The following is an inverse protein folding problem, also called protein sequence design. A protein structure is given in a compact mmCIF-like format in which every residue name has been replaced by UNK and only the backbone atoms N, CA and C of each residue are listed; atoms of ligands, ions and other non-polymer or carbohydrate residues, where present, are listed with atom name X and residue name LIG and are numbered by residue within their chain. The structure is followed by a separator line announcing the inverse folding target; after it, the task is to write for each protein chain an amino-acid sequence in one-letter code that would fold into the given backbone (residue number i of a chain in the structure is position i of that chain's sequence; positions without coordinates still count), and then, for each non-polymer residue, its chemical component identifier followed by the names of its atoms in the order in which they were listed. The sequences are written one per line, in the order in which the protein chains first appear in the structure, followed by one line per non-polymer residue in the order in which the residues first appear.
data_IF_339849894701
#
_entry.id   IF_339849894701
#
_cell.length_a   1.000
_cell.length_b   1.000
_cell.length_c   1.000
_cell.angle_alpha   90.00
_cell.angle_beta   90.00
_cell.angle_gamma   90.00
#
_symmetry.space_group_name_H-M   'P 1'
#
loop_
_entity.id
_entity.type
_entity.pdbx_description
1 polymer ?
#
# COMPACT_ATOMS: atom_id res chain seq x y z
N UNK A 1 3.88 27.48 79.76
CA UNK A 1 4.01 26.10 78.85
C UNK A 1 2.36 26.26 78.85
N UNK A 2 2.10 26.03 76.90
CA UNK A 2 2.94 25.52 75.73
C UNK A 2 1.98 26.51 74.73
N UNK A 3 3.05 27.36 74.24
CA UNK A 3 2.67 28.64 73.29
C UNK A 3 2.42 27.22 72.05
N UNK A 4 1.85 26.24 71.58
CA UNK A 4 1.89 25.68 70.54
C UNK A 4 0.43 25.52 69.54
N UNK A 5 -0.52 25.59 69.94
CA UNK A 5 -1.80 25.53 69.48
C UNK A 5 -2.21 25.95 68.05
N UNK A 6 -1.60 27.25 68.08
CA UNK A 6 -1.77 27.87 66.74
C UNK A 6 -0.80 28.34 65.48
N UNK A 7 0.74 27.95 65.65
CA UNK A 7 1.33 27.19 64.95
C UNK A 7 1.10 25.96 64.22
N UNK A 8 0.64 24.84 64.82
CA UNK A 8 0.28 23.55 64.31
C UNK A 8 -1.24 23.64 63.73
N UNK A 9 -1.66 24.58 63.50
CA UNK A 9 -3.29 25.12 62.60
C UNK A 9 -2.46 25.60 61.50
N UNK A 10 -1.65 26.54 61.54
CA UNK A 10 -1.11 26.79 60.28
C UNK A 10 -0.59 25.87 59.53
N UNK A 11 0.45 25.29 60.17
CA UNK A 11 1.37 23.80 59.44
C UNK A 11 0.18 23.06 58.96
N UNK A 12 -1.16 22.53 59.63
CA UNK A 12 -2.05 21.82 59.55
C UNK A 12 -2.54 22.60 58.13
N UNK A 13 -3.15 23.63 57.74
CA UNK A 13 -3.15 24.20 57.00
C UNK A 13 -2.23 24.12 55.01
N UNK A 14 -0.35 24.35 55.72
CA UNK A 14 0.29 24.03 54.86
C UNK A 14 0.30 22.15 54.33
N UNK A 15 -0.31 21.44 55.14
CA UNK A 15 -0.21 19.99 54.90
C UNK A 15 -1.33 19.74 54.07
N UNK A 16 -2.36 20.54 54.39
CA UNK A 16 -3.79 20.11 53.95
C UNK A 16 -3.49 20.81 51.90
N UNK A 17 -3.19 21.90 51.85
CA UNK A 17 -2.33 22.78 50.71
C UNK A 17 -1.88 21.32 50.32
N UNK A 18 -0.95 20.78 51.05
CA UNK A 18 0.05 20.20 49.81
C UNK A 18 -0.45 18.85 49.36
N UNK A 19 -1.66 18.10 50.07
CA UNK A 19 -1.75 17.24 49.48
C UNK A 19 -3.11 17.45 48.07
N UNK A 20 -3.75 18.75 48.21
CA UNK A 20 -4.61 19.44 47.17
C UNK A 20 -3.55 18.83 45.94
N UNK A 21 -2.43 19.48 46.02
CA UNK A 21 -1.72 19.18 44.52
C UNK A 21 -1.45 18.11 44.29
N UNK A 22 -1.27 17.00 45.46
CA UNK A 22 -0.43 15.61 44.72
C UNK A 22 -1.71 14.82 43.64
N UNK A 23 -2.87 15.46 44.19
CA UNK A 23 -4.18 14.41 43.22
C UNK A 23 -4.45 14.89 41.54
N UNK A 24 -3.47 16.20 41.09
CA UNK A 24 -2.84 16.13 39.93
C UNK A 24 -3.09 14.68 39.33
N UNK A 25 -3.63 13.80 38.90
CA UNK A 25 -3.34 12.93 37.95
C UNK A 25 -3.35 13.47 36.64
N UNK A 26 -2.61 13.31 36.29
CA UNK A 26 -1.49 13.88 35.13
C UNK A 26 -1.94 12.55 34.42
N UNK A 27 -3.22 12.60 33.64
CA UNK A 27 -3.60 11.87 32.43
C UNK A 27 -2.82 12.88 31.40
N UNK A 28 -1.59 12.15 31.49
CA UNK A 28 -0.97 12.39 29.79
C UNK A 28 -2.05 12.29 29.24
N UNK A 29 -2.22 13.34 28.45
CA UNK A 29 -2.99 13.21 27.21
C UNK A 29 -2.11 12.48 26.11
N UNK A 30 -2.45 10.85 26.12
CA UNK A 30 -1.84 10.10 24.79
C UNK A 30 -2.50 10.78 23.72
N UNK A 31 -1.26 12.13 23.36
CA UNK A 31 -1.62 12.84 22.07
C UNK A 31 -1.44 11.61 21.43
N UNK A 32 -2.42 11.42 20.73
CA UNK A 32 -2.68 10.36 19.51
C UNK A 32 -1.70 11.07 18.49
N UNK A 33 -0.48 10.64 18.36
CA UNK A 33 0.31 11.02 17.45
C UNK A 33 0.00 10.79 16.14
N UNK A 34 -0.72 12.38 15.94
CA UNK A 34 -1.75 12.24 14.45
C UNK A 34 -1.09 11.79 13.11
N UNK A 35 0.47 11.83 13.08
CA UNK A 35 1.86 11.37 12.51
C UNK A 35 1.44 9.79 12.59
N UNK A 36 0.79 8.82 12.55
CA UNK A 36 1.54 7.34 12.20
C UNK A 36 2.73 7.41 12.17
N UNK A 37 3.69 6.93 12.60
CA UNK A 37 4.99 6.98 12.22
C UNK A 37 5.09 5.96 11.27
N UNK A 38 4.76 6.66 9.94
CA UNK A 38 5.09 6.32 8.40
C UNK A 38 6.09 6.20 8.44
N UNK A 39 6.73 4.88 7.35
CA UNK A 39 8.56 5.06 6.54
C UNK A 39 7.90 4.86 5.00
N UNK A 40 8.67 6.34 4.72
CA UNK A 40 8.76 6.16 3.20
C UNK A 40 9.31 4.99 2.56
N UNK A 41 8.76 4.08 1.95
CA UNK A 41 9.24 3.07 1.25
C UNK A 41 9.73 3.44 -0.26
N UNK A 42 8.76 4.17 -1.28
CA UNK A 42 9.41 3.99 -2.18
C UNK A 42 8.50 5.42 -2.92
N UNK A 43 8.93 6.11 -3.47
CA UNK A 43 8.29 7.42 -4.74
C UNK A 43 8.69 7.53 -5.78
N UNK A 44 7.82 7.73 -6.47
CA UNK A 44 7.99 7.78 -8.03
C UNK A 44 7.56 9.18 -8.79
N UNK A 45 8.00 9.60 -9.82
CA UNK A 45 7.53 10.85 -10.49
C UNK A 45 7.38 10.60 -11.82
N UNK A 46 6.03 11.13 -12.25
CA UNK A 46 6.35 10.83 -14.06
C UNK A 46 4.81 11.09 -14.49
N UNK A 47 4.60 10.97 -15.53
CA UNK A 47 3.10 12.00 -16.12
C UNK A 47 2.30 10.58 -16.76
N UNK A 48 1.33 10.85 -15.39
CA UNK A 48 0.36 9.45 -15.50
C UNK A 48 -0.96 9.87 -16.53
N UNK A 49 -0.94 11.21 -16.74
CA UNK A 49 -2.41 11.50 -17.37
C UNK A 49 -1.78 12.28 -18.97
N UNK A 50 -1.18 12.43 -19.50
CA UNK A 50 0.33 12.73 -20.73
C UNK A 50 0.00 14.15 -20.64
N UNK A 51 -0.70 14.90 -19.64
CA UNK A 51 -0.35 16.59 -19.72
C UNK A 51 0.89 17.41 -19.43
N UNK A 52 1.91 16.65 -19.60
CA UNK A 52 3.21 17.51 -19.17
C UNK A 52 3.67 17.51 -17.84
N UNK A 53 2.93 17.11 -16.82
CA UNK A 53 3.52 17.36 -15.89
C UNK A 53 3.49 16.29 -14.61
N UNK A 54 4.49 16.39 -14.47
CA UNK A 54 5.06 15.30 -12.88
C UNK A 54 3.75 14.84 -11.74
N UNK A 55 3.05 13.72 -12.25
CA UNK A 55 2.58 13.31 -11.41
C UNK A 55 3.09 12.24 -9.99
N UNK A 56 2.53 11.67 -9.21
CA UNK A 56 3.48 11.08 -8.01
C UNK A 56 2.83 10.06 -7.39
N UNK A 57 3.97 8.82 -6.88
CA UNK A 57 2.91 7.41 -6.91
C UNK A 57 3.96 7.33 -5.03
N UNK A 58 3.44 7.03 -4.43
CA UNK A 58 4.39 7.22 -2.81
C UNK A 58 3.50 5.57 -2.56
N UNK A 59 4.58 4.79 -1.86
CA UNK A 59 4.70 3.85 -0.63
C UNK A 59 4.86 3.91 0.30
N UNK A 60 3.83 4.27 1.29
CA UNK A 60 4.15 3.96 2.46
C UNK A 60 4.12 2.99 3.54
N UNK A 61 4.87 2.76 5.00
CA UNK A 61 4.33 1.59 5.63
C UNK A 61 4.17 2.02 6.80
N UNK A 62 2.73 2.34 7.46
CA UNK A 62 3.01 1.95 8.99
C UNK A 62 3.59 1.15 9.99
N UNK A 63 4.26 1.79 10.45
CA UNK A 63 5.20 0.69 11.25
C UNK A 63 4.97 0.80 13.06
N UNK A 64 3.78 1.45 13.29
CA UNK A 64 3.35 1.30 14.08
C UNK A 64 1.96 0.29 14.45
N UNK A 65 1.61 0.02 13.26
CA UNK A 65 0.55 -1.14 13.08
C UNK A 65 1.21 -2.48 12.97
N UNK A 66 0.84 -3.43 13.96
CA UNK A 66 1.65 -4.82 14.43
C UNK A 66 2.00 -5.57 12.66
N UNK A 67 0.74 -5.09 11.91
CA UNK A 67 0.61 -5.96 10.34
C UNK A 67 1.52 -5.32 9.53
N UNK A 68 1.87 -4.02 9.70
CA UNK A 68 2.75 -3.23 8.86
C UNK A 68 2.17 -3.15 7.57
N UNK A 69 0.87 -2.85 7.37
CA UNK A 69 0.27 -2.72 6.05
C UNK A 69 1.04 -1.28 4.97
N UNK A 70 0.97 -1.65 3.90
CA UNK A 70 1.33 -0.81 2.64
C UNK A 70 0.43 0.05 2.32
N UNK A 71 0.93 1.24 2.32
CA UNK A 71 -0.13 2.56 1.90
C UNK A 71 0.22 2.79 0.37
N UNK A 72 -0.26 2.67 -0.75
CA UNK A 72 -0.23 3.09 -2.29
C UNK A 72 -1.57 4.69 -2.07
N UNK A 73 -0.17 5.65 -2.41
CA UNK A 73 -1.19 6.99 -2.56
C UNK A 73 -0.36 7.48 -4.09
N UNK A 74 -1.58 8.21 -4.87
CA UNK A 74 -1.13 8.73 -5.88
C UNK A 74 -1.54 9.94 -6.25
N UNK A 75 -1.11 10.83 -6.43
CA UNK A 75 -1.45 12.49 -6.77
C UNK A 75 -1.26 12.93 -7.54
N UNK A 76 -1.96 13.42 -8.82
CA UNK A 76 -2.01 14.40 -9.83
C UNK A 76 -1.96 15.43 -9.88
N UNK A 77 -0.94 16.47 -10.97
CA UNK A 77 -0.81 17.44 -11.13
C UNK A 77 -1.94 18.26 -11.30
N UNK A 78 -1.86 19.64 -10.22
CA UNK A 78 -3.01 20.00 -11.33
C UNK A 78 -2.86 21.67 -12.28
N UNK A 79 -3.48 22.54 -12.74
CA UNK A 79 -2.88 23.59 -13.51
C UNK A 79 -2.25 24.01 -12.76
N UNK A 80 -2.37 24.89 -11.20
CA UNK A 80 -2.09 25.76 -10.35
C UNK A 80 -0.35 24.90 -9.40
N UNK A 81 0.08 23.84 -10.17
CA UNK A 81 0.78 22.69 -9.62
C UNK A 81 1.01 22.09 -8.60
N UNK A 82 -0.57 22.08 -8.04
CA UNK A 82 -0.49 21.58 -6.46
C UNK A 82 -0.72 20.03 -6.85
N UNK A 83 -0.45 19.15 -5.63
CA UNK A 83 -0.80 17.72 -5.87
C UNK A 83 -2.32 17.37 -5.40
N UNK A 84 -3.18 16.82 -6.25
CA UNK A 84 -4.54 16.31 -5.75
C UNK A 84 -3.92 14.76 -5.40
N UNK A 85 -4.10 14.38 -4.34
CA UNK A 85 -4.55 12.73 -4.07
C UNK A 85 -5.68 12.68 -4.62
N UNK A 86 -5.42 11.29 -5.48
CA UNK A 86 -6.68 10.55 -6.24
C UNK A 86 -6.84 9.31 -5.88
N UNK A 87 -5.74 8.49 -5.00
CA UNK A 87 -5.79 7.50 -4.67
C UNK A 87 -5.23 7.24 -3.24
N UNK A 88 -5.89 6.67 -2.44
CA UNK A 88 -5.36 5.98 -0.98
C UNK A 88 -5.06 4.69 -0.46
N UNK A 89 -5.32 3.66 -0.70
CA UNK A 89 -4.98 2.42 -0.25
C UNK A 89 -4.14 1.79 0.49
N UNK A 90 -4.62 0.72 1.16
CA UNK A 90 -3.39 -0.35 1.60
C UNK A 90 -3.81 -1.79 1.58
N UNK A 91 -5.24 -2.07 0.43
CA UNK A 91 -5.49 -3.51 0.40
C UNK A 91 -4.92 -3.60 -0.82
N UNK A 92 -4.22 -3.12 -2.08
CA UNK A 92 -3.69 -3.41 -3.03
C UNK A 92 -2.68 -4.39 -2.94
N UNK A 93 -2.12 -4.41 -1.48
CA UNK A 93 -0.71 -5.21 -1.03
C UNK A 93 -1.15 -6.06 -0.18
N UNK A 94 -0.49 -7.29 0.04
CA UNK A 94 -0.65 -7.65 1.52
C UNK A 94 0.40 -7.25 2.45
N UNK A 95 -0.09 -7.00 3.75
CA UNK A 95 0.26 -6.38 4.96
C UNK A 95 1.90 -7.27 5.00
N UNK A 96 2.77 -6.99 5.67
CA UNK A 96 4.13 -7.36 5.68
C UNK A 96 3.84 -8.58 6.97
N UNK A 97 3.05 -8.49 8.09
CA UNK A 97 2.52 -9.37 9.06
C UNK A 97 1.57 -9.34 9.20
N UNK A 98 0.49 -10.20 7.96
CA UNK A 98 -1.09 -9.85 7.91
C UNK A 98 -1.62 -10.98 8.28
N UNK A 99 -2.86 -10.71 9.60
CA UNK A 99 -2.80 -11.36 10.62
C UNK A 99 -3.42 -13.19 10.51
N UNK A 100 -3.59 -13.47 9.43
CA UNK A 100 -3.81 -14.88 9.26
C UNK A 100 -2.57 -15.83 9.85
N UNK A 101 -1.50 -15.25 9.88
CA UNK A 101 0.09 -15.55 9.71
C UNK A 101 0.49 -15.07 11.41
N UNK A 102 0.00 -14.83 12.21
CA UNK A 102 -0.34 -14.25 13.50
C UNK A 102 1.46 -14.12 14.08
N UNK A 103 1.63 -12.65 13.35
CA UNK A 103 3.16 -12.08 13.38
C UNK A 103 3.97 -12.87 12.51
N UNK A 104 4.11 -13.71 12.26
CA UNK A 104 5.13 -14.20 10.94
C UNK A 104 4.62 -13.16 9.64
N UNK A 105 6.46 -12.89 9.33
CA UNK A 105 6.57 -12.03 8.09
C UNK A 105 5.64 -12.97 6.52
N UNK A 106 5.15 -12.23 5.88
CA UNK A 106 4.04 -12.85 4.49
C UNK A 106 4.62 -13.52 3.97
N UNK A 107 6.27 -13.16 3.65
CA UNK A 107 7.65 -13.50 2.70
C UNK A 107 7.75 -13.47 1.40
N UNK A 108 6.85 -12.23 1.20
CA UNK A 108 6.87 -11.63 -0.28
C UNK A 108 8.15 -10.10 -0.46
N UNK A 109 8.69 -9.87 -1.04
CA UNK A 109 9.00 -8.72 -1.45
C UNK A 109 7.92 -7.62 -1.61
N UNK A 110 8.02 -6.31 -1.42
CA UNK A 110 7.23 -5.16 -1.27
C UNK A 110 7.19 -5.00 -2.85
N UNK A 111 6.07 -4.46 -3.51
CA UNK A 111 5.79 -5.00 -4.88
C UNK A 111 6.63 -3.18 -5.26
N UNK A 112 7.74 -3.16 -6.22
CA UNK A 112 7.53 -1.94 -7.19
C UNK A 112 6.87 -1.29 -8.11
N UNK A 113 6.57 -0.11 -8.02
CA UNK A 113 5.68 0.86 -8.72
C UNK A 113 6.58 1.98 -9.88
N UNK A 114 6.15 1.74 -10.82
CA UNK A 114 6.67 2.90 -11.60
C UNK A 114 5.91 3.24 -13.05
N UNK A 115 6.46 4.67 -13.92
CA UNK A 115 5.36 5.01 -14.51
C UNK A 115 6.23 4.69 -16.01
N UNK A 116 5.67 4.16 -17.20
CA UNK A 116 6.03 4.03 -18.30
C UNK A 116 4.68 4.59 -19.45
N UNK A 117 5.06 5.86 -19.98
CA UNK A 117 4.61 6.02 -21.12
C UNK A 117 3.00 6.37 -20.74
N UNK A 118 2.45 6.58 -19.55
CA UNK A 118 1.20 7.22 -18.95
C UNK A 118 0.42 6.00 -18.18
N UNK A 119 1.07 4.68 -17.97
CA UNK A 119 0.70 3.85 -17.43
C UNK A 119 1.52 3.49 -16.22
N UNK A 120 0.43 3.49 -15.01
CA UNK A 120 1.90 2.84 -13.77
C UNK A 120 1.42 1.24 -13.48
N UNK A 121 2.66 0.74 -13.64
CA UNK A 121 3.36 -0.58 -13.40
C UNK A 121 3.59 -0.26 -12.12
N UNK A 122 3.22 -1.80 -11.29
CA UNK A 122 3.04 -2.58 -10.34
C UNK A 122 4.31 -3.97 -10.53
N UNK A 123 4.95 -4.29 -9.94
CA UNK A 123 5.43 -5.38 -10.23
C UNK A 123 5.39 -6.21 -9.07
N UNK A 124 5.33 -7.07 -9.03
CA UNK A 124 5.15 -8.13 -7.68
C UNK A 124 6.20 -9.82 -7.99
N UNK A 125 6.77 -9.97 -6.80
CA UNK A 125 7.63 -11.59 -6.34
C UNK A 125 6.55 -11.92 -5.51
N UNK A 126 5.54 -13.26 -5.66
CA UNK A 126 4.73 -13.95 -4.91
C UNK A 126 5.10 -15.10 -5.25
N UNK A 127 5.52 -16.11 -4.15
CA UNK A 127 5.57 -17.42 -4.44
C UNK A 127 6.72 -17.95 -6.09
N UNK A 128 7.59 -17.23 -6.07
CA UNK A 128 8.26 -17.38 -7.17
C UNK A 128 7.90 -17.06 -8.54
N UNK A 129 6.51 -16.36 -8.64
CA UNK A 129 5.96 -15.74 -9.46
C UNK A 129 6.07 -14.50 -9.76
N UNK A 130 6.70 -13.84 -11.05
CA UNK A 130 6.72 -13.07 -10.99
C UNK A 130 5.61 -11.86 -12.14
N UNK A 131 4.79 -11.10 -11.69
CA UNK A 131 3.56 -10.88 -11.99
C UNK A 131 3.61 -9.00 -12.26
N UNK A 132 3.33 -8.49 -13.90
CA UNK A 132 2.78 -6.76 -13.80
C UNK A 132 1.40 -7.09 -13.89
N UNK A 133 1.20 -5.95 -13.65
CA UNK A 133 0.21 -5.45 -13.58
C UNK A 133 -0.28 -3.84 -13.70
N UNK A 134 -1.02 -3.69 -14.68
CA UNK A 134 -1.04 -2.63 -15.64
C UNK A 134 -2.38 -1.49 -15.68
N UNK A 135 -2.45 -0.63 -14.68
CA UNK A 135 -3.38 0.61 -14.83
C UNK A 135 -3.30 1.62 -15.60
N UNK A 136 -4.12 2.61 -15.97
CA UNK A 136 -4.45 3.47 -17.08
C UNK A 136 -5.29 4.22 -15.70
N UNK A 137 -5.29 5.42 -16.11
CA UNK A 137 -5.94 6.65 -15.53
C UNK A 137 -7.24 6.70 -16.99
N UNK A 138 -8.13 6.54 -16.23
CA UNK A 138 -9.46 7.15 -17.36
C UNK A 138 -10.24 7.97 -15.87
N UNK A 139 -11.11 9.11 -16.54
CA UNK A 139 -12.22 9.52 -15.50
C UNK A 139 -11.28 9.73 -14.23
N UNK A 140 -10.29 9.83 -14.12
CA UNK A 140 -9.88 10.29 -12.41
C UNK A 140 -9.84 9.25 -12.01
N UNK A 141 -9.95 7.76 -12.44
CA UNK A 141 -9.66 6.18 -11.90
C UNK A 141 -8.28 5.69 -12.48
N UNK A 142 -7.93 5.23 -11.99
CA UNK A 142 -6.74 4.09 -12.06
C UNK A 142 -7.86 2.80 -12.16
N UNK A 143 -7.59 1.93 -13.71
CA UNK A 143 -8.15 1.07 -14.00
C UNK A 143 -7.15 0.22 -14.42
N UNK A 144 -7.90 -0.74 -13.58
CA UNK A 144 -6.64 -2.48 -14.81
C UNK A 144 -6.97 -2.93 -15.75
N UNK A 145 -5.69 -2.46 -16.66
CA UNK A 145 -5.73 -3.18 -18.22
C UNK A 145 -5.12 -4.29 -18.48
N UNK A 146 -4.20 -4.90 -18.14
CA UNK A 146 -3.32 -5.83 -17.86
C UNK A 146 -2.95 -6.42 -16.89
N UNK A 147 -2.76 -7.94 -17.17
CA UNK A 147 -1.84 -8.66 -16.15
C UNK A 147 -0.86 -9.29 -17.05
N UNK A 148 0.43 -9.64 -16.74
CA UNK A 148 1.25 -10.24 -16.91
C UNK A 148 1.96 -11.64 -16.20
N UNK A 149 2.06 -12.68 -15.78
CA UNK A 149 2.45 -13.46 -14.53
C UNK A 149 3.47 -14.22 -15.97
N UNK A 150 4.58 -14.86 -15.38
CA UNK A 150 5.75 -15.34 -15.34
C UNK A 150 6.21 -16.46 -14.66
N UNK A 151 6.47 -17.38 -14.54
CA UNK A 151 6.89 -18.68 -13.70
C UNK A 151 8.27 -19.28 -14.13
N UNK A 152 8.57 -19.67 -13.18
CA UNK A 152 10.06 -20.22 -14.06
C UNK A 152 10.37 -21.67 -13.37
N UNK A 153 10.50 -22.82 -14.18
CA UNK A 153 10.46 -24.62 -13.85
C UNK A 153 11.73 -24.30 -13.41
N UNK A 154 13.02 -23.71 -12.95
CA UNK A 154 14.09 -23.71 -12.04
C UNK A 154 15.15 -24.13 -13.05
N UNK A 155 14.73 -24.41 -14.56
CA UNK A 155 15.81 -24.96 -15.33
C UNK A 155 15.60 -23.90 -17.01
N UNK A 156 14.52 -25.20 -17.63
CA UNK A 156 14.92 -23.76 -18.61
C UNK A 156 13.58 -23.23 -19.73
N UNK A 157 12.87 -23.53 -19.00
CA UNK A 157 11.07 -23.02 -19.26
C UNK A 157 10.17 -22.10 -18.42
N UNK A 158 9.73 -21.14 -19.28
CA UNK A 158 9.06 -20.35 -18.25
C UNK A 158 7.66 -20.64 -18.61
N UNK A 159 6.26 -20.18 -17.69
CA UNK A 159 5.04 -20.36 -17.78
C UNK A 159 4.44 -19.35 -17.73
N UNK A 160 4.29 -19.13 -18.84
CA UNK A 160 3.82 -17.44 -19.07
C UNK A 160 2.21 -17.07 -19.11
N UNK A 161 1.43 -16.49 -18.66
CA UNK A 161 -0.19 -16.07 -18.40
C UNK A 161 -0.17 -14.46 -19.05
N UNK A 162 -0.63 -13.72 -20.17
CA UNK A 162 -0.78 -12.56 -20.46
C UNK A 162 -2.40 -12.39 -20.33
N UNK A 163 -3.18 -11.40 -19.79
CA UNK A 163 -4.47 -11.09 -19.38
C UNK A 163 -4.67 -9.92 -20.16
N UNK A 164 -5.51 -9.59 -21.37
CA UNK A 164 -5.56 -8.31 -21.14
C UNK A 164 -7.24 -7.84 -21.28
N UNK A 165 -7.56 -7.26 -20.24
CA UNK A 165 -8.93 -6.86 -19.52
C UNK A 165 -9.71 -5.99 -20.77
N UNK A 166 -9.03 -4.75 -22.02
CA UNK A 166 -9.66 -4.04 -22.51
C UNK A 166 -10.34 -4.90 -23.57
N UNK A 167 -9.42 -6.05 -24.17
CA UNK A 167 -9.57 -7.01 -25.46
C UNK A 167 -10.55 -8.25 -24.88
N UNK A 168 -10.72 -8.35 -23.34
CA UNK A 168 -11.27 -9.52 -23.02
C UNK A 168 -10.19 -11.12 -23.32
N UNK A 169 -9.07 -10.66 -23.27
CA UNK A 169 -8.44 -12.47 -23.84
C UNK A 169 -7.26 -12.56 -22.73
N UNK A 170 -7.02 -13.48 -22.97
CA UNK A 170 -6.20 -14.58 -22.20
C UNK A 170 -5.59 -15.57 -22.95
N UNK A 171 -3.68 -15.06 -22.87
CA UNK A 171 -2.73 -16.15 -23.64
C UNK A 171 -2.35 -16.68 -22.34
N UNK A 172 -2.21 -18.33 -22.71
CA UNK A 172 -1.32 -19.12 -21.45
C UNK A 172 -0.17 -19.84 -22.78
N UNK A 173 0.75 -19.97 -22.44
CA UNK A 173 2.16 -20.26 -23.24
C UNK A 173 3.41 -20.40 -22.23
N UNK A 174 4.55 -21.48 -22.70
CA UNK A 174 5.22 -21.85 -22.41
C UNK A 174 6.78 -21.38 -23.31
N UNK A 175 7.39 -21.02 -23.26
CA UNK A 175 8.72 -20.26 -23.76
C UNK A 175 10.03 -20.98 -22.69
N UNK A 176 10.32 -21.72 -23.79
CA UNK A 176 11.54 -22.51 -23.31
C UNK A 176 13.15 -20.94 -24.01
N UNK A 177 14.15 -21.47 -23.12
CA UNK A 177 15.27 -20.63 -23.61
C UNK A 177 16.18 -20.73 -25.05
N UNK A 178 15.73 -22.09 -25.55
CA UNK A 178 15.45 -22.46 -27.43
C UNK A 178 14.10 -21.98 -27.67
N UNK A 179 14.30 -20.95 -29.12
CA UNK A 179 13.59 -20.02 -29.45
C UNK A 179 12.59 -20.88 -30.49
N UNK A 180 12.27 -22.63 -30.17
CA UNK A 180 12.01 -23.14 -31.00
C UNK A 180 10.49 -23.91 -30.79
N UNK A 181 9.84 -23.80 -29.77
CA UNK A 181 8.75 -24.00 -29.10
C UNK A 181 7.60 -23.31 -28.09
N UNK A 182 6.72 -23.03 -28.82
CA UNK A 182 5.46 -21.82 -28.08
C UNK A 182 4.49 -22.92 -28.64
N UNK A 183 4.14 -23.53 -27.56
CA UNK A 183 2.71 -23.82 -27.33
C UNK A 183 1.68 -22.43 -26.80
N UNK A 184 1.15 -21.80 -27.67
CA UNK A 184 0.27 -20.72 -26.95
C UNK A 184 -1.24 -21.43 -27.07
N UNK A 185 -2.02 -21.29 -25.78
CA UNK A 185 -2.89 -21.56 -25.97
C UNK A 185 -3.85 -20.37 -25.57
N UNK A 186 -4.68 -19.30 -26.40
CA UNK A 186 -5.37 -18.50 -26.41
C UNK A 186 -6.96 -18.94 -25.98
N UNK A 187 -7.66 -18.00 -24.96
CA UNK A 187 -9.08 -17.71 -24.73
C UNK A 187 -9.45 -16.42 -25.23
N UNK A 188 -10.78 -16.42 -25.52
CA UNK A 188 -11.43 -15.18 -25.11
C UNK A 188 -11.99 -15.23 -24.15
N UNK A 189 -12.00 -14.17 -23.19
CA UNK A 189 -12.65 -13.97 -22.12
C UNK A 189 -14.21 -13.11 -22.12
N UNK A 190 -15.33 -13.39 -21.36
CA UNK A 190 -15.96 -12.08 -21.36
C UNK A 190 -15.53 -11.08 -21.22
N UNK A 191 -15.86 -9.89 -22.80
CA UNK A 191 -15.43 -8.33 -22.16
C UNK A 191 -16.05 -7.89 -21.19
N UNK A 192 -14.89 -7.47 -19.94
CA UNK A 192 -15.65 -6.64 -18.92
C UNK A 192 -15.95 -5.31 -19.19
N UNK A 193 -17.59 -4.78 -18.70
CA UNK A 193 -17.71 -3.68 -18.73
C UNK A 193 -17.32 -2.83 -18.00
N UNK A 194 -17.20 -2.82 -17.03
CA UNK A 194 -16.34 -1.65 -15.71
C UNK A 194 -15.01 -2.38 -15.22
N UNK A 195 -13.88 -1.67 -16.18
CA UNK A 195 -12.74 -2.22 -15.16
C UNK A 195 -12.44 -2.20 -13.71
N UNK A 196 -11.86 -2.89 -13.66
CA UNK A 196 -11.33 -3.12 -11.62
C UNK A 196 -10.10 -1.57 -11.59
N UNK A 197 -11.12 -1.05 -10.19
CA UNK A 197 -10.33 0.32 -10.02
C UNK A 197 -9.30 -0.25 -8.74
N UNK A 198 -7.74 0.30 -9.25
CA UNK A 198 -6.89 0.69 -8.21
C UNK A 198 -7.10 0.25 -6.75
N UNK A 199 -8.19 1.39 -6.23
CA UNK A 199 -9.22 1.80 -4.95
C UNK A 199 -9.38 0.36 -4.28
N UNK A 200 -10.27 -0.56 -5.19
CA UNK A 200 -10.76 -1.14 -4.62
C UNK A 200 -10.86 -2.67 -4.77
N UNK A 201 -9.40 -2.97 -5.26
CA UNK A 201 -8.77 -4.75 -5.65
C UNK A 201 -7.56 -4.43 -4.23
N UNK A 202 -8.38 -5.73 -4.21
CA UNK A 202 -7.18 -6.58 -3.10
C UNK A 202 -6.11 -7.23 -3.05
N UNK A 203 -5.44 -7.59 -2.82
CA UNK A 203 -4.42 -8.51 -3.22
C UNK A 203 -4.72 -9.51 -3.47
N UNK A 204 -5.79 -10.31 -2.55
CA UNK A 204 -6.62 -11.61 -2.94
C UNK A 204 -7.07 -11.33 -4.23
N UNK A 205 -7.62 -10.02 -4.49
CA UNK A 205 -7.87 -10.02 -6.13
C UNK A 205 -7.53 -10.32 -7.27
N UNK A 206 -6.22 -9.68 -6.93
CA UNK A 206 -5.36 -9.92 -8.37
C UNK A 206 -4.54 -11.13 -8.55
N UNK A 207 -4.72 -12.16 -7.15
CA UNK A 207 -4.40 -13.86 -7.19
C UNK A 207 -5.66 -14.12 -7.66
N UNK A 208 -6.57 -13.81 -7.97
CA UNK A 208 -8.09 -14.16 -8.78
C UNK A 208 -7.87 -14.56 -10.58
N UNK A 209 -7.16 -13.59 -10.66
CA UNK A 209 -6.77 -13.16 -12.26
C UNK A 209 -6.13 -14.62 -12.82
#
# INVERSE_FOLDING_TARGET
MIKNKRTMKKLSVYIVLLFLVASSNVYSQKTVNKDNDTSLVQKEEGDLNNDKQNDKVMLEMDIEDETRPLRLQIFLSQPDKKLQMVVSSTKIIEPQYPINKKGEHNGNPIPDFFIEEGVLRMLTDINNRKSSYEFRLKQNNFELIKISRVLWDGKETTSETEIDLIKGTKSEYDRDFSPNKKNIKNTKLKPIKTLPKIQDLSFSDLEKY
#
